data_IF_098168995638
#
_entry.id   IF_098168995638
#
_cell.length_a   1.000
_cell.length_b   1.000
_cell.length_c   1.000
_cell.angle_alpha   90.00
_cell.angle_beta   90.00
_cell.angle_gamma   90.00
#
_symmetry.space_group_name_H-M   'P 1'
#
loop_
_entity.id
_entity.type
_entity.pdbx_description
1 polymer ?
#
# COMPACT_ATOMS: atom_id res chain seq x y z
N UNK A 1 24.10 -35.38 -11.03
CA UNK A 1 24.56 -36.02 -11.93
C UNK A 1 26.39 -36.07 -12.18
N UNK A 2 26.74 -34.57 -11.73
CA UNK A 2 28.46 -34.62 -12.08
C UNK A 2 28.98 -35.89 -10.82
N UNK A 3 28.38 -35.38 -9.79
CA UNK A 3 29.85 -36.21 -8.70
C UNK A 3 29.28 -37.82 -8.91
N UNK A 4 27.87 -38.57 -9.57
CA UNK A 4 27.69 -39.36 -9.95
C UNK A 4 28.99 -40.07 -10.74
N UNK A 5 28.79 -39.03 -11.67
CA UNK A 5 29.97 -39.56 -13.00
C UNK A 5 31.59 -39.91 -12.27
N UNK A 6 31.65 -39.03 -11.53
CA UNK A 6 32.74 -39.00 -10.76
C UNK A 6 33.08 -40.04 -9.91
N UNK A 7 32.12 -40.41 -8.83
CA UNK A 7 32.46 -41.04 -7.96
C UNK A 7 31.76 -42.45 -8.03
N UNK A 8 31.06 -43.48 -9.21
CA UNK A 8 30.83 -44.55 -9.53
C UNK A 8 31.54 -44.74 -10.18
N UNK A 9 32.89 -44.54 -11.78
CA UNK A 9 33.81 -45.42 -11.89
C UNK A 9 34.87 -45.97 -11.24
N UNK A 10 34.72 -45.01 -9.91
CA UNK A 10 35.66 -45.47 -8.72
C UNK A 10 35.61 -46.57 -7.74
N UNK A 11 34.57 -46.80 -7.72
CA UNK A 11 33.75 -48.29 -6.62
C UNK A 11 33.56 -49.00 -7.46
N UNK A 12 34.71 -49.46 -6.48
CA UNK A 12 35.81 -50.73 -7.19
C UNK A 12 34.27 -52.55 -6.97
N UNK A 13 33.77 -52.04 -6.50
CA UNK A 13 32.55 -53.44 -6.30
C UNK A 13 30.73 -52.73 -6.31
N UNK A 14 30.25 -52.62 -6.87
CA UNK A 14 28.81 -52.91 -6.84
C UNK A 14 28.43 -54.12 -6.47
N UNK A 15 28.77 -54.44 -5.35
CA UNK A 15 27.90 -55.79 -4.86
C UNK A 15 26.45 -55.63 -4.75
N UNK A 16 26.19 -56.95 -5.67
CA UNK A 16 24.66 -56.95 -5.60
C UNK A 16 24.04 -57.20 -4.14
N UNK A 17 25.07 -56.85 -3.09
CA UNK A 17 23.69 -56.71 -1.71
C UNK A 17 23.17 -55.04 -1.38
N UNK A 18 22.29 -54.94 -0.93
CA UNK A 18 21.96 -53.79 -0.11
C UNK A 18 22.69 -53.68 1.14
N UNK A 19 23.41 -51.96 0.89
CA UNK A 19 24.24 -51.34 2.12
C UNK A 19 22.83 -51.82 3.46
N UNK A 20 23.46 -51.90 4.56
CA UNK A 20 23.24 -52.34 5.30
C UNK A 20 22.24 -50.85 6.40
N UNK A 21 22.61 -49.82 5.75
CA UNK A 21 20.91 -48.60 5.76
C UNK A 21 19.91 -49.07 5.10
N UNK A 22 20.51 -49.68 3.57
CA UNK A 22 19.23 -49.98 2.40
C UNK A 22 18.43 -50.67 3.10
N UNK A 23 19.02 -52.15 3.79
CA UNK A 23 18.37 -53.07 4.06
C UNK A 23 17.58 -52.85 5.23
N UNK A 24 18.03 -51.98 5.68
CA UNK A 24 17.26 -51.51 7.32
C UNK A 24 16.05 -50.87 6.90
N UNK A 25 15.89 -49.57 5.81
CA UNK A 25 14.81 -48.89 5.12
C UNK A 25 13.90 -49.76 4.70
N UNK A 26 14.58 -50.52 3.67
CA UNK A 26 13.50 -51.91 2.76
C UNK A 26 12.71 -52.38 4.00
N UNK A 27 13.55 -53.02 5.10
CA UNK A 27 12.51 -53.67 6.05
C UNK A 27 11.48 -53.43 6.63
N UNK A 28 12.12 -51.70 7.44
CA UNK A 28 10.88 -51.27 7.87
C UNK A 28 9.66 -50.60 7.39
N UNK A 29 10.28 -50.26 6.14
CA UNK A 29 9.01 -50.18 4.47
C UNK A 29 7.93 -51.04 4.84
N UNK A 30 8.90 -52.55 4.63
CA UNK A 30 7.83 -53.27 4.22
C UNK A 30 6.36 -53.92 5.26
N UNK A 31 7.43 -53.74 6.63
CA UNK A 31 6.56 -53.83 7.97
C UNK A 31 5.77 -52.83 8.05
N UNK A 32 5.84 -51.63 7.71
CA UNK A 32 4.82 -50.59 7.53
C UNK A 32 3.76 -50.65 6.20
N UNK A 33 3.91 -51.20 4.90
CA UNK A 33 3.30 -51.67 4.09
C UNK A 33 2.16 -52.85 4.43
N UNK A 34 3.09 -53.33 5.45
CA UNK A 34 2.02 -54.65 6.00
C UNK A 34 1.50 -54.56 6.71
N UNK A 35 1.68 -53.55 7.57
CA UNK A 35 0.53 -52.39 8.62
C UNK A 35 -0.53 -51.94 7.96
N UNK A 36 -0.22 -51.24 6.93
CA UNK A 36 -1.35 -50.22 6.08
C UNK A 36 -2.11 -50.89 5.70
N UNK A 37 -1.38 -52.40 4.74
CA UNK A 37 -2.75 -52.99 4.14
C UNK A 37 -3.65 -53.72 4.86
N UNK A 38 -3.15 -54.41 6.32
CA UNK A 38 -3.85 -54.32 7.59
C UNK A 38 -4.78 -53.96 7.83
N UNK A 39 -4.76 -52.31 7.71
CA UNK A 39 -5.64 -51.31 8.74
C UNK A 39 -5.88 -50.29 7.18
N UNK A 40 -6.23 -50.82 6.58
CA UNK A 40 -6.60 -49.66 5.30
C UNK A 40 -7.59 -49.08 5.79
N UNK A 41 -8.65 -49.59 6.48
CA UNK A 41 -10.04 -48.97 6.66
C UNK A 41 -9.60 -47.58 7.74
N UNK A 42 -8.65 -47.73 8.77
CA UNK A 42 -8.28 -47.13 9.48
C UNK A 42 -7.56 -45.64 9.29
N UNK A 43 -6.71 -46.11 8.02
CA UNK A 43 -5.66 -45.53 7.51
C UNK A 43 -6.73 -44.24 6.36
N UNK A 44 -8.02 -44.60 5.99
CA UNK A 44 -8.68 -43.68 4.73
C UNK A 44 -9.70 -43.14 6.24
N UNK A 45 -9.75 -43.58 7.54
CA UNK A 45 -10.56 -42.86 8.50
C UNK A 45 -9.61 -41.74 8.95
N UNK A 46 -8.04 -41.99 9.06
CA UNK A 46 -7.60 -40.79 9.66
C UNK A 46 -7.09 -39.92 8.97
N UNK A 47 -6.98 -40.81 7.42
CA UNK A 47 -6.47 -39.56 6.58
C UNK A 47 -8.07 -38.40 6.36
N UNK A 48 -9.04 -38.83 6.03
CA UNK A 48 -10.25 -38.04 6.41
C UNK A 48 -10.36 -37.25 7.30
N UNK A 49 -9.92 -37.93 8.22
CA UNK A 49 -10.10 -36.99 9.64
C UNK A 49 -9.14 -35.91 9.32
N UNK A 50 -7.95 -36.13 9.33
CA UNK A 50 -7.36 -35.04 8.90
C UNK A 50 -7.71 -34.10 7.75
N UNK A 51 -7.76 -34.29 6.79
CA UNK A 51 -8.74 -33.26 5.73
C UNK A 51 -9.66 -32.20 6.45
N UNK A 52 -10.37 -33.09 6.96
CA UNK A 52 -11.67 -32.36 7.51
C UNK A 52 -10.92 -31.51 8.98
N UNK A 53 -10.20 -32.06 9.85
CA UNK A 53 -9.83 -31.25 10.32
C UNK A 53 -8.70 -30.02 9.93
N UNK A 54 -7.85 -30.36 9.19
CA UNK A 54 -7.17 -29.06 8.65
C UNK A 54 -8.39 -27.97 7.68
N UNK A 55 -9.43 -28.52 7.22
CA UNK A 55 -10.18 -27.81 6.50
C UNK A 55 -10.77 -27.12 7.72
N UNK A 56 -10.89 -27.17 8.66
CA UNK A 56 -11.63 -26.70 9.75
C UNK A 56 -10.89 -25.63 10.04
N UNK A 57 -9.56 -25.49 10.26
CA UNK A 57 -8.66 -24.38 10.30
C UNK A 57 -8.25 -23.17 9.40
N UNK A 58 -9.22 -23.43 8.44
CA UNK A 58 -9.01 -22.05 6.98
C UNK A 58 -10.19 -22.15 7.86
N UNK A 59 -11.13 -20.79 8.25
CA UNK A 59 -11.43 -19.76 8.50
C UNK A 59 -10.86 -18.90 9.92
N UNK A 60 -10.06 -19.66 10.27
CA UNK A 60 -9.04 -19.18 11.58
C UNK A 60 -7.40 -18.46 11.04
N UNK A 61 -7.42 -18.95 9.61
CA UNK A 61 -6.03 -18.14 9.03
C UNK A 61 -6.70 -16.66 8.77
N UNK A 62 -5.38 -15.87 9.58
CA UNK A 62 -5.60 -14.33 8.47
C UNK A 62 -5.79 -14.48 7.45
N UNK A 63 -7.17 -13.42 6.85
CA UNK A 63 -7.14 -13.09 5.40
C UNK A 63 -6.13 -11.84 4.95
N UNK A 64 -5.23 -11.91 5.15
CA UNK A 64 -4.01 -10.42 4.58
C UNK A 64 -3.64 -11.42 3.48
N UNK A 65 -3.19 -10.41 2.38
CA UNK A 65 -2.78 -10.55 1.11
C UNK A 65 -1.04 -10.77 1.34
N UNK A 66 -1.22 -9.92 2.40
CA UNK A 66 0.60 -9.80 2.78
C UNK A 66 0.81 -10.06 4.34
N UNK A 67 1.32 -10.51 4.92
CA UNK A 67 1.75 -10.44 6.75
C UNK A 67 1.91 -9.25 6.94
N UNK A 68 2.05 -8.46 7.74
CA UNK A 68 2.12 -7.44 8.38
C UNK A 68 3.85 -7.03 8.53
N UNK A 69 4.12 -6.59 7.50
CA UNK A 69 5.19 -6.14 8.04
C UNK A 69 5.43 -5.31 8.35
N UNK A 70 6.85 -5.01 9.93
CA UNK A 70 7.43 -4.27 10.70
C UNK A 70 8.60 -3.88 10.21
N UNK A 71 8.35 -2.62 8.85
CA UNK A 71 8.88 -1.71 8.16
C UNK A 71 9.97 -0.84 9.13
N UNK A 72 9.76 -0.85 10.70
CA UNK A 72 10.66 0.28 11.53
C UNK A 72 10.50 1.72 10.74
N UNK A 73 10.08 2.00 9.95
CA UNK A 73 9.21 3.02 9.31
C UNK A 73 7.77 2.91 9.28
N UNK A 74 7.32 4.98 8.79
CA UNK A 74 6.33 5.16 9.07
C UNK A 74 6.06 5.99 7.61
N UNK A 75 5.05 6.22 6.73
CA UNK A 75 4.40 7.22 5.76
C UNK A 75 3.45 7.94 6.46
N UNK A 76 3.39 8.87 6.53
CA UNK A 76 2.49 10.06 6.98
C UNK A 76 2.19 11.00 6.09
N UNK A 77 0.61 11.19 5.20
CA UNK A 77 0.28 11.66 4.14
C UNK A 77 -0.71 12.90 5.00
N UNK A 78 -0.46 14.38 4.29
CA UNK A 78 -1.46 15.28 4.71
C UNK A 78 -1.53 15.79 3.44
N UNK A 79 -2.79 15.97 3.39
CA UNK A 79 -3.56 16.50 2.65
C UNK A 79 -4.42 17.77 2.40
N UNK A 80 -3.92 18.77 2.23
CA UNK A 80 -4.86 20.32 2.17
C UNK A 80 -5.86 20.02 0.49
N UNK A 81 -6.53 21.59 0.90
CA UNK A 81 -7.64 21.30 -0.08
C UNK A 81 -6.97 21.51 -1.63
N UNK A 82 -7.24 20.89 -2.69
CA UNK A 82 -6.92 21.06 -3.97
C UNK A 82 -6.58 22.88 -4.33
N UNK A 83 -5.66 23.43 -4.98
CA UNK A 83 -5.53 24.80 -4.93
C UNK A 83 -5.39 25.50 -3.83
N UNK A 84 -4.93 24.71 -2.73
CA UNK A 84 -3.77 25.95 -1.72
C UNK A 84 -2.57 25.61 -2.25
N UNK A 85 -1.81 26.77 -2.15
CA UNK A 85 -0.62 27.41 -2.63
C UNK A 85 0.54 26.58 -1.71
N UNK A 86 1.90 26.45 -2.45
CA UNK A 86 3.02 25.82 -2.19
C UNK A 86 3.68 26.19 -1.09
N UNK A 87 3.14 27.68 -0.56
CA UNK A 87 3.81 28.47 0.39
C UNK A 87 2.99 27.98 1.78
N UNK A 88 1.50 27.82 2.12
CA UNK A 88 0.64 27.53 2.65
C UNK A 88 0.73 26.19 2.84
N UNK A 89 0.96 25.26 2.08
CA UNK A 89 1.04 23.49 2.15
C UNK A 89 2.48 23.42 2.87
N UNK A 90 3.49 24.34 2.10
CA UNK A 90 4.86 23.88 3.34
C UNK A 90 4.74 24.02 4.44
N UNK A 91 3.68 25.42 4.82
CA UNK A 91 3.45 25.99 6.31
C UNK A 91 2.44 25.13 7.43
N UNK A 92 1.87 24.34 6.80
CA UNK A 92 0.69 23.18 7.40
C UNK A 92 2.20 21.91 7.39
N UNK A 93 2.59 21.90 6.67
CA UNK A 93 3.91 20.31 6.65
C UNK A 93 4.45 20.95 7.71
N UNK A 94 4.94 22.00 7.85
CA UNK A 94 6.11 22.12 8.95
C UNK A 94 5.37 21.56 10.35
N UNK A 95 4.61 22.32 10.68
CA UNK A 95 3.69 22.28 11.60
C UNK A 95 3.37 20.62 11.88
N UNK A 96 2.98 19.98 10.84
CA UNK A 96 2.73 18.59 11.02
C UNK A 96 4.24 17.77 11.54
N UNK A 97 5.12 17.79 10.46
CA UNK A 97 6.13 17.63 10.64
C UNK A 97 6.63 17.78 12.49
N UNK A 98 6.48 18.90 13.10
CA UNK A 98 7.01 19.60 14.50
C UNK A 98 6.23 18.64 15.52
N UNK A 99 4.47 17.73 14.88
CA UNK A 99 3.57 17.35 15.54
C UNK A 99 4.56 15.89 15.91
N UNK A 100 4.63 15.60 14.53
CA UNK A 100 4.87 14.08 14.54
C UNK A 100 6.03 13.86 14.93
N UNK A 101 7.39 14.76 15.34
CA UNK A 101 8.20 14.96 15.76
C UNK A 101 8.51 14.84 17.28
N UNK A 102 7.15 15.37 17.80
CA UNK A 102 7.08 15.37 19.08
C UNK A 102 6.87 14.08 19.97
N UNK A 103 6.88 13.21 18.91
CA UNK A 103 6.35 11.53 19.53
C UNK A 103 7.43 11.06 19.80
N UNK A 104 7.28 10.45 21.49
CA UNK A 104 8.85 9.97 21.58
C UNK A 104 9.73 8.79 20.89
N UNK A 105 8.50 8.19 19.72
CA UNK A 105 9.71 7.05 19.25
C UNK A 105 9.70 7.34 18.10
N UNK A 106 9.61 8.23 17.30
CA UNK A 106 9.72 9.11 16.29
C UNK A 106 11.71 9.38 16.49
N UNK A 107 12.33 8.74 15.86
CA UNK A 107 14.18 9.09 15.68
C UNK A 107 14.52 10.19 14.13
N UNK A 108 13.38 10.05 13.49
CA UNK A 108 13.50 11.44 12.31
C UNK A 108 12.48 11.11 11.80
N UNK A 109 12.70 12.63 10.98
CA UNK A 109 11.17 12.49 10.12
C UNK A 109 11.99 13.30 8.79
N UNK A 110 11.27 12.83 7.30
CA UNK A 110 12.30 13.58 6.52
C UNK A 110 11.15 13.78 5.43
N UNK A 111 10.36 15.19 5.54
CA UNK A 111 9.15 15.75 4.50
C UNK A 111 9.90 15.85 3.20
N UNK A 112 8.35 15.93 2.44
CA UNK A 112 8.41 16.68 1.03
C UNK A 112 7.05 16.93 0.68
N UNK A 113 6.89 18.50 0.17
CA UNK A 113 5.43 19.24 0.32
C UNK A 113 5.95 19.35 -2.00
N UNK A 114 5.02 18.83 -2.07
CA UNK A 114 4.62 19.89 -3.52
C UNK A 114 5.21 18.44 -4.56
N UNK A 115 5.19 19.28 -5.81
CA UNK A 115 5.35 18.55 -7.30
C UNK A 115 6.75 18.31 -7.31
N UNK A 116 7.18 17.43 -7.70
CA UNK A 116 8.30 16.82 -8.50
C UNK A 116 8.44 16.64 -9.61
N UNK A 117 8.88 17.46 -10.41
CA UNK A 117 8.52 17.55 -12.18
C UNK A 117 9.08 16.34 -13.07
N UNK A 118 9.30 15.31 -12.39
CA UNK A 118 10.40 14.12 -12.85
C UNK A 118 9.87 12.64 -12.43
N UNK A 119 8.98 13.19 -11.50
CA UNK A 119 8.42 11.84 -10.58
C UNK A 119 7.42 11.92 -11.49
N UNK A 120 7.05 10.03 -11.35
CA UNK A 120 6.06 9.19 -12.35
C UNK A 120 4.87 8.99 -11.01
N UNK A 121 5.21 9.73 -10.39
CA UNK A 121 4.02 9.76 -8.99
C UNK A 121 3.81 11.12 -8.09
N UNK A 122 3.96 12.13 -8.96
CA UNK A 122 3.82 13.50 -8.63
C UNK A 122 2.26 14.00 -8.05
N UNK A 123 2.61 14.13 -7.08
CA UNK A 123 1.08 14.85 -6.26
C UNK A 123 1.45 16.24 -6.65
N UNK A 124 0.28 17.23 -6.17
CA UNK A 124 -0.23 18.61 -6.35
C UNK A 124 0.65 19.48 -5.35
N UNK A 125 0.77 20.28 -5.27
CA UNK A 125 0.97 21.40 -4.22
C UNK A 125 0.29 21.53 -3.15
N UNK A 126 -0.57 20.72 -2.77
CA UNK A 126 -1.16 20.53 -2.06
C UNK A 126 -1.23 19.29 -0.85
N UNK A 127 -0.22 18.44 -1.45
CA UNK A 127 0.03 17.35 -1.00
C UNK A 127 1.52 17.28 -0.03
N UNK A 128 1.22 16.81 1.44
CA UNK A 128 2.74 16.63 1.60
C UNK A 128 3.07 15.12 2.43
N UNK A 129 3.66 14.39 2.14
CA UNK A 129 4.24 12.98 1.98
C UNK A 129 5.78 13.16 3.61
N UNK A 130 5.58 12.45 4.57
CA UNK A 130 6.31 12.38 5.45
C UNK A 130 6.65 10.63 5.57
N UNK A 131 8.44 10.90 5.28
CA UNK A 131 8.78 9.35 5.98
C UNK A 131 8.87 9.86 7.26
N UNK A 132 9.01 8.56 8.29
CA UNK A 132 9.15 8.78 9.45
C UNK A 132 9.56 7.89 10.42
N UNK A 133 10.64 7.58 11.09
CA UNK A 133 11.72 6.62 11.25
C UNK A 133 11.45 6.53 12.81
N UNK A 134 11.36 5.18 13.17
CA UNK A 134 10.79 4.26 14.75
C UNK A 134 11.78 4.24 14.91
N UNK A 135 12.12 4.30 16.77
CA UNK A 135 12.70 3.73 17.30
C UNK A 135 12.15 2.37 17.90
N UNK A 136 12.81 1.22 18.76
CA UNK A 136 12.33 0.24 18.83
C UNK A 136 11.79 0.42 20.60
N UNK A 137 10.05 0.37 20.82
CA UNK A 137 9.68 0.78 22.00
C UNK A 137 9.17 -0.12 22.77
N UNK A 138 8.64 0.02 23.96
CA UNK A 138 7.13 -1.18 24.55
C UNK A 138 6.26 -0.98 24.15
N UNK A 139 5.65 0.36 23.65
CA UNK A 139 4.37 0.46 23.15
C UNK A 139 4.37 -0.40 21.71
N UNK A 140 3.01 -0.93 21.76
CA UNK A 140 2.55 -1.52 20.36
C UNK A 140 2.59 -0.40 19.01
N UNK A 141 2.85 -0.74 18.01
CA UNK A 141 3.04 0.26 16.86
C UNK A 141 1.48 0.63 16.34
N UNK A 142 0.72 0.21 16.59
CA UNK A 142 -0.95 0.36 16.36
C UNK A 142 -1.36 1.62 17.19
N UNK A 143 -0.80 1.61 18.62
CA UNK A 143 -0.83 2.57 19.61
C UNK A 143 0.15 4.11 19.47
N UNK A 144 1.45 3.42 18.78
CA UNK A 144 1.95 4.76 18.18
C UNK A 144 1.60 5.48 17.18
N UNK A 145 0.75 4.80 15.98
CA UNK A 145 0.05 5.44 15.03
C UNK A 145 -1.52 5.78 15.27
N UNK A 146 -1.62 5.75 16.26
CA UNK A 146 -3.23 6.02 16.90
C UNK A 146 -2.44 7.62 17.77
N UNK A 147 -1.78 7.83 18.30
CA UNK A 147 -1.11 8.63 18.71
C UNK A 147 -0.70 10.06 17.86
N UNK A 148 -0.10 9.65 16.98
CA UNK A 148 0.09 10.38 15.76
C UNK A 148 -1.00 10.78 15.11
N UNK A 149 -2.17 9.90 14.79
CA UNK A 149 -3.29 10.48 14.17
C UNK A 149 -4.19 11.47 14.87
N UNK A 150 -3.94 11.04 16.28
CA UNK A 150 -4.42 12.24 17.83
C UNK A 150 -4.22 13.28 17.37
N UNK A 151 -2.67 13.27 17.12
CA UNK A 151 -1.91 14.67 17.09
C UNK A 151 -2.14 15.27 15.94
N UNK A 152 -2.22 15.00 14.91
CA UNK A 152 -2.78 15.35 13.35
C UNK A 152 -3.63 16.13 13.78
N UNK A 153 -4.91 15.30 14.00
CA UNK A 153 -6.15 15.18 14.12
C UNK A 153 -6.48 16.72 14.23
N UNK A 154 -5.30 17.70 14.85
CA UNK A 154 -5.87 19.57 15.07
C UNK A 154 -5.27 20.02 14.01
N UNK A 155 -5.17 19.72 12.64
CA UNK A 155 -4.55 20.44 11.25
C UNK A 155 -5.58 20.53 10.67
N UNK A 156 -5.45 21.79 10.07
CA UNK A 156 -6.72 21.49 9.70
C UNK A 156 -6.13 21.07 7.47
N UNK A 157 -6.34 19.52 7.73
CA UNK A 157 -5.76 18.86 6.56
C UNK A 157 -6.57 17.30 6.69
N UNK A 158 -6.29 16.73 5.82
CA UNK A 158 -6.69 15.15 5.72
C UNK A 158 -5.04 14.61 5.78
N UNK A 159 -5.03 13.94 7.10
CA UNK A 159 -4.19 12.88 7.15
C UNK A 159 -4.00 11.31 6.98
N UNK A 160 -3.14 10.69 6.72
CA UNK A 160 -3.28 9.55 6.65
C UNK A 160 -1.52 8.60 7.13
N UNK A 161 -1.97 7.76 8.32
CA UNK A 161 -0.81 7.33 8.58
C UNK A 161 -0.35 5.80 8.21
N UNK A 162 0.50 5.01 7.25
CA UNK A 162 0.87 4.01 6.67
C UNK A 162 1.51 3.72 7.29
N UNK A 163 1.64 2.45 6.19
CA UNK A 163 3.42 1.70 6.11
C UNK A 163 4.19 1.76 4.42
N UNK A 164 5.61 2.46 4.59
CA UNK A 164 5.97 2.44 2.76
C UNK A 164 5.53 1.31 2.56
N UNK A 165 5.56 -0.10 2.42
CA UNK A 165 5.25 -0.65 1.40
C UNK A 165 3.72 -1.23 1.21
N UNK A 166 3.39 -1.41 2.29
CA UNK A 166 1.14 -1.01 2.65
C UNK A 166 1.05 -0.14 1.81
N UNK A 167 1.34 0.99 1.81
CA UNK A 167 1.06 1.99 1.38
C UNK A 167 0.94 2.12 -0.68
N UNK A 168 2.11 1.80 -0.66
CA UNK A 168 1.95 1.09 -2.24
C UNK A 168 1.53 0.23 -3.01
N UNK A 169 1.21 -1.27 -2.43
CA UNK A 169 0.71 -2.04 -2.67
C UNK A 169 -0.74 -1.31 -2.94
N UNK A 170 -1.31 -0.77 -1.92
CA UNK A 170 -2.76 -0.27 -1.47
C UNK A 170 -3.01 0.24 -2.78
N UNK A 171 -2.24 1.32 -2.83
CA UNK A 171 -1.99 2.19 -4.47
C UNK A 171 -2.04 1.63 -5.33
N UNK A 172 -1.03 0.23 -5.41
CA UNK A 172 -1.53 -0.63 -6.66
C UNK A 172 -2.28 -1.24 -7.57
N UNK A 173 -3.10 -1.86 -6.07
CA UNK A 173 -4.31 -2.64 -5.99
C UNK A 173 -5.49 -1.90 -6.10
N UNK A 174 -5.75 -1.12 -5.73
CA UNK A 174 -6.65 -0.09 -5.35
C UNK A 174 -7.15 1.16 -6.52
N UNK A 175 -6.45 1.32 -6.66
CA UNK A 175 -5.99 2.68 -7.66
C UNK A 175 -5.98 4.35 -6.74
N UNK A 176 -6.27 3.97 -5.50
CA UNK A 176 -6.30 4.67 -4.32
C UNK A 176 -5.48 4.35 -3.09
N UNK A 177 -5.04 5.38 -2.68
CA UNK A 177 -3.88 5.36 -1.00
C UNK A 177 -4.57 4.46 0.13
N UNK A 178 -5.58 3.76 -0.47
CA UNK A 178 -6.17 3.69 1.18
C UNK A 178 -6.58 1.85 1.11
N UNK A 179 -6.59 1.05 1.75
CA UNK A 179 -6.94 -0.31 2.30
C UNK A 179 -8.09 -0.90 1.31
N UNK A 180 -9.18 0.21 1.76
CA UNK A 180 -10.69 -0.12 1.29
C UNK A 180 -11.41 1.11 0.21
N UNK A 181 -11.05 0.68 -1.07
CA UNK A 181 -11.90 2.28 -1.74
C UNK A 181 -13.15 1.58 -2.15
N UNK A 182 -14.47 2.65 -2.00
CA UNK A 182 -15.55 2.79 -2.12
C UNK A 182 -16.07 3.31 -3.33
N UNK A 183 -15.94 3.05 -4.22
CA UNK A 183 -16.16 3.70 -5.78
C UNK A 183 -17.56 3.94 -6.27
N UNK A 184 -17.65 5.20 -6.56
CA UNK A 184 -19.44 5.40 -6.96
C UNK A 184 -19.06 6.25 -7.98
N UNK A 185 -20.05 5.65 -8.95
CA UNK A 185 -20.26 6.23 -10.56
C UNK A 185 -21.65 6.61 -10.84
N UNK A 186 -21.53 7.46 -11.76
CA UNK A 186 -22.29 8.38 -11.86
C UNK A 186 -22.17 9.22 -13.06
N UNK A 187 -23.10 10.32 -13.91
CA UNK A 187 -22.98 11.38 -14.70
C UNK A 187 -22.42 12.28 -13.97
N UNK A 188 -23.38 12.91 -13.31
CA UNK A 188 -23.14 14.17 -12.40
C UNK A 188 -22.70 14.29 -11.70
N UNK A 189 -21.63 15.06 -11.24
CA UNK A 189 -20.61 15.39 -10.49
C UNK A 189 -21.15 16.08 -9.03
N UNK A 190 -22.36 16.88 -9.02
CA UNK A 190 -23.00 17.47 -8.02
C UNK A 190 -23.60 16.41 -7.95
N UNK A 191 -24.16 15.59 -7.57
CA UNK A 191 -24.93 14.87 -7.41
C UNK A 191 -23.75 12.94 -6.76
N UNK A 192 -22.29 13.08 -6.98
CA UNK A 192 -21.70 11.85 -6.71
C UNK A 192 -20.91 12.69 -5.26
N UNK A 193 -20.79 14.09 -5.17
CA UNK A 193 -20.47 14.63 -3.92
C UNK A 193 -21.22 14.74 -2.92
N UNK A 194 -22.32 14.82 -3.36
CA UNK A 194 -23.52 14.74 -2.07
C UNK A 194 -23.57 13.60 -2.06
N UNK A 195 -23.50 12.56 -2.59
CA UNK A 195 -23.84 10.78 -2.29
C UNK A 195 -22.24 10.43 -1.24
N UNK A 196 -21.59 11.04 -2.05
CA UNK A 196 -20.06 10.54 -0.94
C UNK A 196 -20.19 11.98 0.03
N UNK A 197 -20.39 12.18 0.10
CA UNK A 197 -20.93 12.88 1.86
C UNK A 197 -21.56 12.26 2.73
N UNK A 198 -22.78 12.17 2.10
CA UNK A 198 -23.79 11.17 2.98
C UNK A 198 -23.38 9.84 3.15
N UNK A 199 -22.11 9.11 2.14
CA UNK A 199 -21.68 8.11 2.02
C UNK A 199 -20.46 8.16 3.77
N UNK A 200 -19.81 8.67 3.67
CA UNK A 200 -18.99 9.06 4.89
C UNK A 200 -19.53 9.48 5.94
N UNK A 201 -20.86 10.27 6.20
CA UNK A 201 -21.15 10.09 7.21
C UNK A 201 -22.22 9.25 7.90
N UNK A 202 -22.20 7.84 6.95
CA UNK A 202 -22.93 6.82 7.60
C UNK A 202 -22.03 5.92 7.67
N UNK A 203 -20.83 5.60 7.07
CA UNK A 203 -19.15 5.01 7.19
C UNK A 203 -18.75 5.32 8.72
N UNK A 204 -18.63 6.76 9.03
CA UNK A 204 -18.18 7.39 10.27
C UNK A 204 -18.85 6.20 11.44
N UNK A 205 -19.74 5.96 11.36
CA UNK A 205 -20.64 4.60 12.65
C UNK A 205 -20.01 3.46 12.56
N UNK A 206 -19.13 3.39 11.31
CA UNK A 206 -18.81 1.92 11.64
C UNK A 206 -17.55 1.30 12.33
N UNK A 207 -17.44 0.66 13.11
CA UNK A 207 -16.70 0.14 14.03
C UNK A 207 -15.37 -0.15 13.73
N UNK A 208 -13.94 0.52 13.55
CA UNK A 208 -12.51 -0.21 12.46
C UNK A 208 -12.84 0.19 11.61
N UNK A 209 -13.61 1.30 10.87
CA UNK A 209 -13.09 2.63 10.00
C UNK A 209 -12.25 3.18 10.40
N UNK A 210 -11.11 3.89 10.28
CA UNK A 210 -10.14 4.79 10.23
C UNK A 210 -9.72 5.71 8.80
N UNK A 211 -9.18 7.01 9.30
CA UNK A 211 -8.75 7.88 8.05
C UNK A 211 -9.46 7.53 6.91
N UNK A 212 -11.11 7.88 7.48
CA UNK A 212 -12.35 8.29 5.95
C UNK A 212 -11.82 9.41 5.24
N UNK A 213 -12.02 9.43 4.12
CA UNK A 213 -11.48 10.64 3.31
C UNK A 213 -12.67 10.44 2.01
N UNK A 214 -12.67 11.47 1.86
CA UNK A 214 -13.42 11.84 0.36
C UNK A 214 -12.19 12.14 -0.21
N UNK A 215 -12.29 11.66 -1.73
CA UNK A 215 -11.26 11.99 -2.90
C UNK A 215 -11.76 13.16 -3.41
N UNK A 216 -10.71 14.38 -2.99
CA UNK A 216 -11.07 16.09 -2.87
C UNK A 216 -11.63 15.74 -4.39
N UNK A 217 -12.35 16.11 -4.89
CA UNK A 217 -12.94 17.33 -5.97
C UNK A 217 -13.97 18.56 -5.52
N UNK A 218 -12.58 19.42 -5.71
CA UNK A 218 -12.73 20.74 -5.57
C UNK A 218 -13.12 21.48 -7.01
N UNK A 219 -13.97 22.65 -6.65
CA UNK A 219 -13.99 23.45 -8.23
C UNK A 219 -12.68 24.59 -7.62
N UNK A 220 -12.04 24.13 -8.68
CA UNK A 220 -10.60 25.20 -8.51
C UNK A 220 -11.06 26.36 -9.96
N UNK A 221 -11.08 27.59 -9.31
CA UNK A 221 -11.24 29.15 -10.18
C UNK A 221 -10.06 28.69 -11.28
N UNK A 222 -10.20 28.57 -12.63
CA UNK A 222 -9.23 28.69 -14.01
C UNK A 222 -9.84 29.95 -14.64
N UNK A 223 -8.94 30.42 -15.13
CA UNK A 223 -8.86 31.61 -16.16
C UNK A 223 -8.68 30.43 -17.43
N UNK A 224 -9.71 30.34 -18.36
CA UNK A 224 -9.69 30.17 -19.59
C UNK A 224 -9.71 30.85 -20.88
N UNK A 225 -8.44 30.98 -21.22
CA UNK A 225 -8.47 32.10 -22.45
C UNK A 225 -8.69 31.21 -24.12
N UNK A 226 -9.30 31.43 -24.51
CA UNK A 226 -9.91 31.27 -25.68
C UNK A 226 -9.56 31.96 -26.88
N UNK A 227 -8.58 31.73 -27.86
CA UNK A 227 -8.03 32.24 -29.36
C UNK A 227 -8.90 32.20 -29.88
N UNK A 228 -9.54 33.94 -30.62
CA UNK A 228 -10.38 34.34 -31.69
C UNK A 228 -9.42 33.92 -32.84
N UNK A 229 -9.12 33.18 -33.80
CA UNK A 229 -8.38 32.81 -35.09
C UNK A 229 -8.64 33.68 -35.91
N UNK A 230 -10.07 34.52 -36.19
CA UNK A 230 -10.06 35.22 -37.15
C UNK A 230 -9.95 36.66 -36.68
N UNK A 231 -10.58 36.88 -35.22
CA UNK A 231 -9.41 38.14 -35.18
C UNK A 231 -7.79 38.63 -35.10
N UNK A 232 -7.22 37.34 -34.87
CA UNK A 232 -6.19 37.22 -35.07
C UNK A 232 -5.52 37.80 -36.78
N UNK A 233 -5.76 36.62 -37.41
CA UNK A 233 -5.95 36.87 -38.42
C UNK A 233 -6.26 38.61 -39.52
N UNK A 234 -7.11 39.20 -38.82
CA UNK A 234 -7.19 40.72 -39.05
C UNK A 234 -6.11 41.53 -38.38
N UNK A 235 -5.72 41.12 -37.37
CA UNK A 235 -4.61 41.84 -36.97
C UNK A 235 -3.32 41.59 -37.26
N UNK A 236 -3.20 40.40 -38.21
CA UNK A 236 -1.68 39.77 -38.60
C UNK A 236 -0.93 39.16 -37.56
N UNK A 237 -1.90 38.73 -36.27
CA UNK A 237 -0.83 38.37 -35.50
C UNK A 237 -0.40 36.46 -35.26
N UNK A 238 0.46 36.03 -35.25
CA UNK A 238 0.64 34.78 -35.26
C UNK A 238 0.00 33.79 -34.06
N UNK A 239 -0.67 32.66 -33.83
CA UNK A 239 -0.92 32.50 -33.01
C UNK A 239 0.18 31.96 -31.82
N UNK A 240 1.30 31.33 -32.29
CA UNK A 240 2.02 30.82 -31.66
C UNK A 240 2.93 31.80 -30.89
N UNK A 241 2.74 33.34 -31.58
CA UNK A 241 3.76 34.81 -31.01
C UNK A 241 3.11 35.10 -29.99
N UNK A 242 0.96 34.88 -29.64
CA UNK A 242 0.44 35.37 -28.79
C UNK A 242 0.55 34.62 -27.46
N UNK A 243 0.73 33.14 -28.03
CA UNK A 243 0.70 32.03 -26.87
C UNK A 243 2.12 32.40 -26.01
N UNK A 244 3.44 32.63 -27.05
CA UNK A 244 4.23 32.99 -25.83
C UNK A 244 4.50 33.64 -25.04
N UNK A 245 3.90 35.41 -25.57
CA UNK A 245 3.71 36.02 -24.38
C UNK A 245 2.80 35.91 -23.55
N UNK A 246 1.87 35.22 -24.02
CA UNK A 246 1.11 34.96 -22.76
C UNK A 246 1.45 34.29 -21.79
N UNK A 247 2.07 33.29 -22.07
CA UNK A 247 3.11 32.24 -20.99
C UNK A 247 3.92 33.18 -20.44
N UNK A 248 4.51 33.88 -20.59
CA UNK A 248 5.61 35.00 -20.83
C UNK A 248 4.96 35.99 -19.58
N UNK A 249 3.37 35.90 -19.45
CA UNK A 249 2.77 37.22 -18.90
C UNK A 249 2.15 36.34 -17.72
N UNK A 250 2.27 35.03 -17.72
CA UNK A 250 1.76 34.61 -16.61
C UNK A 250 2.43 33.74 -15.77
N UNK A 251 3.68 33.29 -16.53
CA UNK A 251 4.96 32.40 -15.51
C UNK A 251 6.30 33.61 -14.95
N UNK A 252 5.75 34.77 -16.12
CA UNK A 252 7.28 35.78 -15.62
C UNK A 252 8.15 36.00 -16.32
#
# INVERSE_FOLDING_TARGET
PVMAYYLLPRMKQMGHGDSWLVSHLKRWDAKLLHWSFGHTGALLLTSVLAVVLATATIPFFPRSFLPDFNEGTLTVNVVLNPGTSLAESNRIGVLAEQIVASVPEVTQVGRRTGRAELDEHAEGVHYTEMDVDLKVSERSRSVIIQDIRTRLGVLPAASNVGQPISHRLDHLLSGVRAQIALKVYGDDLDTLRTLAADLRTRLTKVHGLTDLQIEKQVLIPQIKIHIDYDKLGRYGVAPGALLVSLQQMVEG
#
